data_IF_333637343045
#
_entry.id   IF_333637343045
#
_cell.length_a   1.000
_cell.length_b   1.000
_cell.length_c   1.000
_cell.angle_alpha   90.00
_cell.angle_beta   90.00
_cell.angle_gamma   90.00
#
_symmetry.space_group_name_H-M   'P 1'
#
loop_
_entity.id
_entity.type
_entity.pdbx_description
1 polymer ?
#
# COMPACT_ATOMS: atom_id res chain seq x y z
N UNK A 1 12.39 -19.27 -2.57
CA UNK A 1 12.85 -19.36 -4.10
C UNK A 1 14.15 -18.51 -4.25
N UNK A 2 14.81 -18.82 -4.78
CA UNK A 2 16.18 -18.93 -5.53
C UNK A 2 16.07 -17.25 -5.82
N UNK A 3 15.07 -17.10 -6.56
CA UNK A 3 15.08 -15.77 -7.83
C UNK A 3 13.84 -15.13 -7.40
N UNK A 4 13.86 -14.40 -6.29
CA UNK A 4 13.16 -13.21 -5.81
C UNK A 4 13.37 -12.43 -6.51
N UNK A 5 12.34 -11.35 -7.25
CA UNK A 5 12.85 -9.77 -8.16
C UNK A 5 13.65 -9.02 -7.02
N UNK A 6 14.53 -8.63 -7.48
CA UNK A 6 15.13 -7.27 -7.10
C UNK A 6 14.25 -6.35 -6.53
N UNK A 7 13.74 -5.98 -7.39
CA UNK A 7 12.32 -4.62 -6.69
C UNK A 7 11.18 -5.80 -6.22
N UNK A 8 10.01 -5.41 -5.29
CA UNK A 8 9.07 -6.00 -5.24
C UNK A 8 8.06 -5.32 -3.87
N UNK A 9 6.88 -5.33 -4.16
CA UNK A 9 6.07 -4.98 -3.50
C UNK A 9 5.25 -6.05 -2.86
N UNK A 10 4.97 -5.95 -1.58
CA UNK A 10 3.60 -6.78 -0.94
C UNK A 10 3.03 -5.91 -0.27
N UNK A 11 1.65 -6.73 -0.16
CA UNK A 11 0.11 -5.86 0.48
C UNK A 11 -0.44 -6.93 1.70
N UNK A 12 -0.34 -5.79 2.28
CA UNK A 12 -1.31 -6.76 3.45
C UNK A 12 -2.33 -5.84 3.99
N UNK A 13 -3.44 -6.37 4.16
CA UNK A 13 -4.65 -5.92 4.96
C UNK A 13 -4.12 -5.89 6.88
N UNK A 14 -4.02 -4.34 7.45
CA UNK A 14 -3.67 -4.69 8.94
C UNK A 14 -4.34 -4.33 9.71
N UNK A 15 -5.71 -3.96 9.03
CA UNK A 15 -7.23 -3.33 9.84
C UNK A 15 -7.75 -2.56 9.16
N UNK A 16 -8.83 -1.72 9.90
CA UNK A 16 -9.74 -1.45 9.32
C UNK A 16 -10.88 -1.34 9.66
N UNK A 17 -12.08 -0.67 9.64
CA UNK A 17 -13.23 -0.88 10.34
C UNK A 17 -14.10 -1.11 9.16
N UNK A 18 -15.46 -1.35 9.16
CA UNK A 18 -16.38 -2.09 7.97
C UNK A 18 -17.85 -1.62 8.58
N UNK A 19 -18.33 -1.20 7.83
CA UNK A 19 -20.12 -1.19 7.74
C UNK A 19 -20.78 -1.61 7.10
N UNK A 20 -22.29 -1.72 6.74
CA UNK A 20 -23.02 -2.68 6.15
C UNK A 20 -22.64 -2.06 4.50
N UNK A 21 -22.12 -0.75 3.95
CA UNK A 21 -22.24 0.20 2.95
C UNK A 21 -20.66 1.02 2.93
N UNK A 22 -19.82 0.54 3.87
CA UNK A 22 -18.67 1.22 3.26
C UNK A 22 -17.35 0.10 4.19
N UNK A 23 -16.25 -0.41 3.40
CA UNK A 23 -15.08 -0.52 4.05
C UNK A 23 -14.29 0.47 4.13
N UNK A 24 -13.73 0.30 5.10
CA UNK A 24 -12.25 1.49 5.41
C UNK A 24 -10.96 0.65 5.62
N UNK A 25 -10.63 -0.55 4.83
CA UNK A 25 -9.28 -1.33 4.89
C UNK A 25 -8.01 -0.41 5.55
N UNK A 26 -7.31 -0.76 5.98
CA UNK A 26 -5.98 -0.48 6.33
C UNK A 26 -5.09 -1.18 6.05
N UNK A 27 -4.03 -0.80 4.55
CA UNK A 27 -2.96 -1.49 4.57
C UNK A 27 -2.01 -1.30 4.54
N UNK A 28 -1.22 -2.27 5.01
CA UNK A 28 0.63 -2.11 4.75
C UNK A 28 1.38 -2.03 3.65
N UNK A 29 1.86 -1.25 2.05
CA UNK A 29 2.20 -1.89 1.23
C UNK A 29 3.84 -1.69 1.80
N UNK A 30 4.78 -3.08 1.42
CA UNK A 30 5.99 -2.83 2.06
C UNK A 30 6.47 -2.90 0.16
N UNK A 31 7.56 -1.88 0.30
CA UNK A 31 8.30 -2.13 -0.78
C UNK A 31 9.74 -2.35 -0.46
N UNK A 32 10.62 -3.03 -1.47
CA UNK A 32 11.53 -4.25 -0.79
C UNK A 32 12.61 -3.81 -2.29
N UNK A 33 13.82 -3.63 -2.01
CA UNK A 33 14.34 -3.28 -3.26
C UNK A 33 15.77 -3.80 -2.47
N UNK A 34 16.74 -3.60 -3.59
CA UNK A 34 18.78 -4.23 -2.99
C UNK A 34 19.00 -3.05 -2.63
N UNK A 35 18.64 -1.79 -2.46
CA UNK A 35 19.17 -0.95 -1.23
C UNK A 35 17.66 0.16 -0.93
N UNK A 36 18.66 0.84 0.13
CA UNK A 36 17.76 1.80 0.68
C UNK A 36 17.46 2.99 -0.56
N UNK A 37 18.01 3.15 -0.93
CA UNK A 37 17.62 4.43 -1.95
C UNK A 37 16.72 3.92 -2.90
N UNK A 38 17.28 2.52 -3.77
CA UNK A 38 16.13 2.19 -4.51
C UNK A 38 14.73 1.66 -3.62
N UNK A 39 14.43 1.32 -2.37
CA UNK A 39 13.57 1.09 -1.84
C UNK A 39 12.59 2.21 -1.72
N UNK A 40 13.38 3.28 -1.41
CA UNK A 40 12.78 4.37 -0.77
C UNK A 40 11.71 5.43 -2.46
N UNK A 41 12.64 5.01 -3.55
CA UNK A 41 12.16 5.10 -5.06
C UNK A 41 10.94 4.54 -5.26
N UNK A 42 11.28 3.12 -4.76
CA UNK A 42 9.62 2.38 -5.18
C UNK A 42 8.44 2.47 -4.35
N UNK A 43 9.10 2.88 -2.92
CA UNK A 43 7.70 3.57 -2.12
C UNK A 43 7.25 5.25 -3.11
N UNK A 44 8.41 5.78 -3.22
CA UNK A 44 7.74 6.81 -3.61
C UNK A 44 7.01 6.71 -5.22
N UNK A 45 7.23 5.48 -6.24
CA UNK A 45 6.26 5.12 -7.04
C UNK A 45 5.21 4.89 -6.60
N UNK A 46 5.12 3.63 -5.67
CA UNK A 46 4.33 2.93 -5.44
C UNK A 46 2.66 4.09 -4.90
N UNK A 47 2.88 5.31 -4.00
CA UNK A 47 2.80 6.03 -3.74
C UNK A 47 1.85 7.22 -5.15
N UNK A 48 2.78 7.87 -6.08
CA UNK A 48 2.02 7.83 -7.26
C UNK A 48 1.13 7.14 -7.38
N UNK A 49 1.07 6.36 -7.72
CA UNK A 49 0.03 4.40 -8.28
C UNK A 49 -1.08 5.07 -7.20
N UNK A 50 -0.93 4.53 -6.16
CA UNK A 50 -2.08 5.01 -5.23
C UNK A 50 -2.62 6.32 -5.09
N UNK A 51 -1.92 7.54 -5.29
CA UNK A 51 -2.62 8.63 -5.97
C UNK A 51 -3.85 8.37 -6.71
N UNK A 52 -3.61 7.85 -7.85
CA UNK A 52 -4.63 7.41 -8.90
C UNK A 52 -5.96 6.34 -8.55
N UNK A 53 -5.68 5.76 -7.78
CA UNK A 53 -6.80 4.75 -7.18
C UNK A 53 -7.68 5.63 -7.37
N UNK A 54 -7.96 6.84 -6.85
CA UNK A 54 -8.96 7.18 -6.10
C UNK A 54 -10.10 7.75 -6.97
N UNK A 55 -9.77 7.40 -8.61
CA UNK A 55 -10.06 7.19 -10.03
C UNK A 55 -11.01 6.22 -10.10
N UNK A 56 -10.85 5.26 -9.39
CA UNK A 56 -11.29 4.20 -9.11
C UNK A 56 -13.00 3.73 -9.00
N UNK A 57 -14.16 3.23 -9.38
CA UNK A 57 -15.35 3.57 -9.22
C UNK A 57 -15.86 3.55 -7.22
N UNK A 58 -15.29 2.93 -6.69
CA UNK A 58 -16.03 2.20 -5.52
C UNK A 58 -14.96 2.96 -5.01
N UNK A 59 -13.76 3.24 -5.37
CA UNK A 59 -12.82 3.70 -4.16
C UNK A 59 -13.27 5.47 -3.86
N UNK A 60 -13.76 5.91 -2.49
CA UNK A 60 -14.51 7.51 -2.17
C UNK A 60 -13.14 8.09 -1.36
N UNK A 61 -11.60 6.93 -0.95
CA UNK A 61 -10.94 8.27 -0.45
C UNK A 61 -9.74 7.58 -0.30
N UNK A 62 -8.88 7.72 -0.47
CA UNK A 62 -7.76 7.19 -0.14
C UNK A 62 -6.21 8.16 0.51
N UNK A 63 -6.05 7.86 2.64
CA UNK A 63 -5.51 8.46 2.85
C UNK A 63 -4.32 7.97 3.45
N UNK A 64 -2.87 8.19 2.90
CA UNK A 64 -1.34 7.88 3.06
C UNK A 64 -1.43 8.48 4.67
N UNK A 65 -1.23 7.52 5.46
CA UNK A 65 -0.92 7.39 6.82
C UNK A 65 0.56 7.65 7.31
N UNK A 66 1.08 6.90 6.50
CA UNK A 66 2.85 7.07 6.69
C UNK A 66 3.61 6.51 5.98
N UNK A 67 4.94 6.63 5.89
CA UNK A 67 5.58 6.46 4.88
C UNK A 67 7.39 6.05 5.44
N UNK A 68 7.60 5.03 6.38
CA UNK A 68 8.83 5.14 6.63
C UNK A 68 9.74 3.76 6.61
N UNK A 69 10.96 3.92 6.90
CA UNK A 69 11.93 3.09 6.53
C UNK A 69 12.05 1.85 7.84
N UNK A 70 11.51 0.79 7.17
CA UNK A 70 11.41 -0.29 8.00
C UNK A 70 12.49 -1.65 7.74
N UNK A 71 13.56 -1.67 7.15
CA UNK A 71 13.89 -3.13 7.27
C UNK A 71 13.80 -3.84 8.06
N UNK A 72 13.90 -5.23 7.01
CA UNK A 72 13.89 -6.45 7.92
C UNK A 72 15.22 -6.49 8.74
N UNK A 73 16.45 -6.34 8.18
CA UNK A 73 17.63 -6.35 8.81
C UNK A 73 18.48 -5.66 7.94
N UNK A 74 19.97 -5.61 8.24
CA UNK A 74 20.71 -4.33 7.57
C UNK A 74 20.65 -5.02 6.36
N UNK A 75 20.75 -5.80 5.92
CA UNK A 75 20.67 -6.52 4.42
C UNK A 75 19.21 -6.69 3.98
N UNK A 76 18.22 -6.51 4.24
CA UNK A 76 17.00 -6.43 3.52
C UNK A 76 16.49 -5.22 3.17
N UNK A 77 16.99 -3.70 3.03
CA UNK A 77 15.92 -2.51 3.06
C UNK A 77 14.38 -3.01 2.26
N UNK A 78 13.87 -2.32 3.18
CA UNK A 78 12.08 -2.12 2.79
C UNK A 78 11.42 -0.80 3.66
N UNK A 79 10.98 0.05 2.62
CA UNK A 79 10.42 0.92 3.43
C UNK A 79 8.50 0.50 3.07
N UNK A 80 7.56 1.05 3.96
CA UNK A 80 6.44 0.41 4.56
C UNK A 80 5.50 1.56 4.60
N UNK A 81 4.30 1.52 3.76
CA UNK A 81 3.56 2.53 3.78
C UNK A 81 2.38 2.18 4.15
N UNK A 82 2.08 3.02 5.45
CA UNK A 82 0.36 2.63 5.73
C UNK A 82 -0.71 3.14 5.17
N UNK A 83 -1.61 2.75 4.31
CA UNK A 83 -2.74 3.68 3.77
C UNK A 83 -4.14 3.19 4.06
N UNK A 84 -4.71 4.34 4.67
CA UNK A 84 -6.55 4.21 4.58
C UNK A 84 -7.15 4.42 3.20
N UNK A 85 -8.15 3.12 3.28
CA UNK A 85 -9.24 3.70 1.90
C UNK A 85 -10.11 3.88 2.51
N UNK A 86 -11.20 4.57 2.03
CA UNK A 86 -12.39 4.09 2.03
C UNK A 86 -13.21 3.75 0.98
N UNK A 87 -13.87 2.65 1.32
CA UNK A 87 -14.09 1.93 -0.26
C UNK A 87 -15.83 1.84 -0.37
N UNK A 88 -17.00 1.86 -1.07
CA UNK A 88 -17.87 1.43 -1.04
C UNK A 88 -18.45 -0.14 -0.86
N UNK A 89 -19.09 -0.35 -0.76
CA UNK A 89 -18.98 -1.84 -0.56
C UNK A 89 -19.94 -2.12 -2.14
N UNK A 90 -20.89 -1.25 -2.29
CA UNK A 90 -21.75 -1.95 -3.39
C UNK A 90 -21.80 -0.62 -4.27
N UNK A 91 -22.21 -0.78 -5.61
CA UNK A 91 -22.24 -0.24 -6.70
C UNK A 91 -23.55 -0.12 -6.61
N UNK A 92 -23.85 -0.99 -6.56
CA UNK A 92 -24.73 -0.85 -6.91
C UNK A 92 -25.75 -1.10 -6.99
N UNK A 93 -26.12 -1.28 -6.75
CA UNK A 93 -27.11 -1.43 -6.68
C UNK A 93 -27.25 -1.10 -7.98
N UNK A 94 -26.88 -0.72 -8.71
CA UNK A 94 -27.21 -0.86 -9.60
C UNK A 94 -27.80 -1.56 -10.85
#
# INVERSE_FOLDING_TARGET
PPHRPERFVTIERVGGGETKFIDTPMLAIQCWAGSRVKAAKLADLAKTVLERAWQMPNVARIDVQSTINFPLDESTPRYQITVELTVHKYEAAQ
#
